data_IF_630358871642
#
_entry.id   IF_630358871642
#
_cell.length_a   1.000
_cell.length_b   1.000
_cell.length_c   1.000
_cell.angle_alpha   90.00
_cell.angle_beta   90.00
_cell.angle_gamma   90.00
#
_symmetry.space_group_name_H-M   'P 1'
#
loop_
_entity.id
_entity.type
_entity.pdbx_description
1 polymer ?
#
# COMPACT_ATOMS: atom_id res chain seq x y z
N UNK A 1 9.84 29.50 7.52
CA UNK A 1 9.94 28.95 6.21
C UNK A 1 9.01 27.97 6.08
N UNK A 2 8.73 27.47 4.83
CA UNK A 2 8.20 26.60 4.37
C UNK A 2 8.89 25.73 3.38
N UNK A 3 8.79 24.01 3.88
CA UNK A 3 9.64 23.53 2.28
C UNK A 3 8.70 22.48 1.44
N UNK A 4 9.14 22.25 0.36
CA UNK A 4 8.45 21.58 -0.36
C UNK A 4 8.93 20.17 -0.28
N UNK A 5 8.13 18.86 -0.59
CA UNK A 5 8.42 17.54 -0.22
C UNK A 5 8.28 16.96 -2.00
N UNK A 6 9.29 16.51 -2.25
CA UNK A 6 9.12 15.21 -3.23
C UNK A 6 8.45 13.62 -3.14
N UNK A 7 7.45 12.72 -2.87
CA UNK A 7 8.01 11.99 -2.64
C UNK A 7 7.59 10.63 -3.35
N UNK A 8 8.36 9.64 -3.20
CA UNK A 8 7.90 8.66 -4.26
C UNK A 8 7.49 7.25 -4.16
N UNK A 9 6.61 6.64 -4.58
CA UNK A 9 6.11 5.11 -3.97
C UNK A 9 5.61 4.95 -2.51
N UNK A 10 5.72 4.53 -1.66
CA UNK A 10 5.73 4.35 -0.89
C UNK A 10 6.09 5.50 0.61
N UNK A 11 7.24 5.98 -0.25
CA UNK A 11 7.62 7.46 0.53
C UNK A 11 6.43 8.09 0.59
N UNK A 12 5.00 8.56 -0.06
CA UNK A 12 4.05 9.59 -0.64
C UNK A 12 3.16 8.91 0.67
N UNK A 13 2.74 7.55 0.88
CA UNK A 13 2.15 7.31 2.35
C UNK A 13 2.61 7.95 3.66
N UNK A 14 4.08 7.69 3.71
CA UNK A 14 4.73 8.80 4.72
C UNK A 14 4.37 9.94 4.95
N UNK A 15 5.11 10.54 3.64
CA UNK A 15 4.31 12.02 3.66
C UNK A 15 3.34 12.43 4.39
N UNK A 16 2.37 11.57 3.93
CA UNK A 16 0.60 11.66 3.84
C UNK A 16 0.12 11.59 5.44
N UNK A 17 1.23 10.41 6.12
CA UNK A 17 0.36 10.27 7.06
C UNK A 17 1.59 11.21 8.01
N UNK A 18 2.62 11.72 8.02
CA UNK A 18 3.50 13.25 8.61
C UNK A 18 2.59 14.38 8.47
N UNK A 19 2.39 14.59 7.03
CA UNK A 19 1.53 15.79 7.24
C UNK A 19 0.15 15.86 8.22
N UNK A 20 -0.55 14.97 8.16
CA UNK A 20 -1.72 15.01 8.99
C UNK A 20 -1.57 15.04 10.29
N UNK A 21 -0.24 14.06 10.94
CA UNK A 21 -0.38 13.78 12.31
C UNK A 21 0.90 14.39 12.83
N UNK A 22 1.80 14.90 11.99
CA UNK A 22 2.95 15.30 12.64
C UNK A 22 3.85 14.64 13.35
N UNK A 23 4.39 14.42 14.55
CA UNK A 23 5.16 13.20 15.06
C UNK A 23 4.88 12.42 15.64
N UNK A 24 3.16 12.46 15.82
CA UNK A 24 2.50 11.72 16.76
C UNK A 24 2.66 9.89 15.99
N UNK A 25 2.42 8.87 17.31
CA UNK A 25 2.27 7.60 17.01
C UNK A 25 1.38 7.42 16.45
N UNK A 26 1.08 6.01 15.55
CA UNK A 26 -0.26 5.52 15.30
C UNK A 26 -1.16 4.82 16.29
N UNK A 27 -0.66 4.42 17.75
CA UNK A 27 -1.06 3.84 18.27
C UNK A 27 -0.86 2.48 18.48
N UNK A 28 -1.33 1.29 19.32
CA UNK A 28 -1.31 -0.07 19.09
C UNK A 28 -3.28 -0.24 18.80
N UNK A 29 -3.70 0.58 19.52
CA UNK A 29 -5.33 0.06 19.06
C UNK A 29 -6.34 1.33 19.10
N UNK A 30 -7.38 1.01 17.88
CA UNK A 30 -8.61 2.55 17.68
C UNK A 30 -8.25 3.72 18.60
N UNK A 31 -8.50 3.50 19.60
CA UNK A 31 -8.65 4.28 20.45
C UNK A 31 -7.38 5.81 21.47
N UNK A 32 -6.44 4.73 20.94
CA UNK A 32 -5.37 5.31 20.77
C UNK A 32 -4.54 5.99 19.24
N UNK A 33 -5.20 6.61 18.21
CA UNK A 33 -5.59 6.75 16.70
C UNK A 33 -4.66 8.40 17.16
N UNK A 34 -3.90 8.58 16.08
CA UNK A 34 -3.69 10.04 15.89
C UNK A 34 -4.71 10.66 15.97
N UNK A 35 -4.59 12.20 16.43
CA UNK A 35 -5.49 13.64 16.55
C UNK A 35 -5.06 14.01 14.94
N UNK A 36 -6.09 14.17 14.35
CA UNK A 36 -5.88 14.56 12.77
C UNK A 36 -5.76 16.40 12.64
N UNK A 37 -5.12 16.46 12.96
CA UNK A 37 -4.72 18.45 13.36
C UNK A 37 -4.06 18.85 12.22
N UNK A 38 -2.97 17.91 11.49
CA UNK A 38 -2.29 18.36 10.31
C UNK A 38 -1.12 19.23 10.81
N UNK A 39 -0.52 18.64 11.84
CA UNK A 39 0.61 19.16 12.77
C UNK A 39 2.20 19.16 11.50
N UNK A 40 1.81 18.42 10.82
CA UNK A 40 3.19 18.07 9.95
C UNK A 40 2.78 18.80 8.81
N UNK A 41 1.93 19.54 8.27
CA UNK A 41 1.67 20.96 7.50
C UNK A 41 1.97 22.10 7.44
N UNK A 42 2.18 22.47 9.25
CA UNK A 42 2.79 23.98 9.34
C UNK A 42 4.19 24.42 8.79
N UNK A 43 4.92 23.20 8.39
CA UNK A 43 6.32 23.84 7.64
C UNK A 43 6.44 23.44 6.40
N UNK A 44 5.14 22.67 5.81
CA UNK A 44 5.43 22.31 4.25
C UNK A 44 4.38 23.05 3.43
N UNK A 45 4.54 23.49 2.47
CA UNK A 45 3.64 24.40 1.32
C UNK A 45 3.30 23.73 0.34
N UNK A 46 4.43 23.06 -0.84
CA UNK A 46 3.62 21.55 -1.56
C UNK A 46 4.50 20.47 -1.10
N UNK A 47 3.77 19.86 -1.94
CA UNK A 47 3.75 18.12 -1.97
C UNK A 47 3.46 17.31 -3.64
N UNK A 48 4.93 16.96 -3.84
CA UNK A 48 4.68 15.98 -5.22
C UNK A 48 4.75 14.43 -4.72
N UNK A 49 3.38 13.92 -4.57
CA UNK A 49 3.67 12.55 -4.94
C UNK A 49 3.27 11.94 -6.03
N UNK A 50 4.46 11.00 -6.33
CA UNK A 50 5.08 10.36 -7.56
C UNK A 50 4.73 8.72 -8.12
N UNK A 51 4.05 8.02 -8.05
CA UNK A 51 3.33 7.02 -7.97
C UNK A 51 3.01 6.37 -6.72
N UNK A 52 2.43 6.72 -6.21
CA UNK A 52 1.52 6.44 -4.80
C UNK A 52 0.96 5.20 -4.70
N UNK A 53 0.83 4.37 -3.92
CA UNK A 53 -0.12 3.21 -3.86
C UNK A 53 -0.66 3.36 -2.33
N UNK A 54 -1.66 4.80 -3.37
CA UNK A 54 -2.37 5.07 -1.76
C UNK A 54 -3.32 4.17 -1.49
N UNK A 55 -3.85 3.33 -2.69
CA UNK A 55 -4.72 2.44 -2.05
C UNK A 55 -4.33 1.15 -1.82
N UNK A 56 -2.70 0.84 -1.76
CA UNK A 56 -2.49 -0.63 -2.06
C UNK A 56 -1.93 -1.10 -2.92
N UNK A 57 -1.56 -2.22 -3.34
CA UNK A 57 -0.88 -2.93 -4.57
C UNK A 57 -1.22 -4.14 -4.11
N UNK A 58 -1.93 -4.82 -5.11
CA UNK A 58 -2.19 -6.34 -5.29
C UNK A 58 -1.31 -7.37 -4.98
N UNK A 59 0.00 -6.66 -5.48
CA UNK A 59 1.15 -7.84 -5.42
C UNK A 59 1.83 -7.63 -4.42
N UNK A 60 1.30 -6.69 -3.12
CA UNK A 60 1.89 -6.81 -1.94
C UNK A 60 1.58 -7.89 -1.26
N UNK A 61 -0.01 -8.55 -1.04
CA UNK A 61 -0.33 -10.03 -0.69
C UNK A 61 0.10 -11.37 -1.27
N UNK A 62 0.30 -11.11 -3.29
CA UNK A 62 0.97 -11.78 -3.72
C UNK A 62 2.86 -12.30 -3.09
N UNK A 63 3.57 -10.92 -2.76
CA UNK A 63 4.90 -11.30 -1.87
C UNK A 63 4.36 -11.97 -0.59
N UNK A 64 3.34 -11.58 0.07
CA UNK A 64 3.28 -12.31 1.55
C UNK A 64 3.23 -13.22 1.64
N UNK A 65 2.50 -14.11 0.48
CA UNK A 65 1.89 -15.56 0.64
C UNK A 65 2.52 -16.00 -0.42
N UNK A 66 3.52 -15.79 -1.50
CA UNK A 66 4.25 -16.75 -2.34
C UNK A 66 5.64 -16.48 -2.47
N UNK A 67 5.75 -15.18 -1.54
CA UNK A 67 7.44 -14.64 -1.32
C UNK A 67 8.00 -13.87 -2.69
N UNK A 68 9.34 -13.46 -3.14
CA UNK A 68 9.30 -12.49 -4.24
C UNK A 68 10.63 -13.07 -5.20
N UNK A 69 10.77 -13.21 -5.86
CA UNK A 69 11.87 -13.79 -6.72
C UNK A 69 12.52 -12.93 -7.40
N UNK A 70 13.74 -12.46 -7.13
CA UNK A 70 14.26 -11.42 -7.83
C UNK A 70 15.08 -11.63 -9.19
N UNK A 71 15.08 -12.17 -9.42
CA UNK A 71 15.98 -13.03 -10.60
C UNK A 71 16.76 -14.63 -10.56
N UNK A 72 16.56 -15.51 -10.11
CA UNK A 72 17.07 -16.41 -9.35
C UNK A 72 17.95 -17.03 -10.87
N UNK A 73 19.09 -17.47 -11.09
CA UNK A 73 19.86 -18.00 -9.65
C UNK A 73 20.82 -16.89 -9.16
N UNK A 74 20.40 -15.89 -10.24
CA UNK A 74 21.61 -14.56 -9.83
C UNK A 74 21.07 -13.43 -8.79
N UNK A 75 20.18 -13.54 -8.48
CA UNK A 75 19.64 -12.44 -7.58
C UNK A 75 18.85 -13.52 -6.56
N UNK A 76 18.65 -13.10 -5.34
CA UNK A 76 18.17 -13.75 -3.98
C UNK A 76 16.59 -14.32 -4.62
N UNK A 77 16.04 -15.06 -3.78
CA UNK A 77 14.57 -15.15 -3.27
C UNK A 77 14.11 -15.00 -1.84
N UNK A 78 13.38 -13.95 -1.89
CA UNK A 78 12.80 -13.94 0.05
C UNK A 78 11.67 -14.79 -0.23
N UNK A 79 11.67 -15.64 1.08
CA UNK A 79 10.63 -16.32 1.14
C UNK A 79 9.80 -15.33 2.34
N UNK A 80 8.66 -15.94 2.21
CA UNK A 80 7.14 -15.59 2.43
C UNK A 80 7.34 -15.31 4.06
N UNK A 81 7.95 -16.14 4.85
CA UNK A 81 8.02 -15.65 5.91
C UNK A 81 9.27 -14.60 6.73
N UNK A 82 10.24 -14.43 5.65
CA UNK A 82 11.21 -13.25 5.67
C UNK A 82 10.19 -11.65 5.06
N UNK A 83 9.69 -11.89 4.33
CA UNK A 83 8.62 -10.88 3.87
C UNK A 83 7.45 -10.69 4.80
N UNK A 84 7.28 -12.00 5.42
CA UNK A 84 5.86 -11.20 6.59
C UNK A 84 6.47 -11.20 7.68
N UNK A 85 7.52 -10.52 8.43
CA UNK A 85 8.23 -9.90 9.11
C UNK A 85 8.39 -8.24 8.62
N UNK A 86 7.93 -7.78 7.73
CA UNK A 86 8.07 -6.50 7.37
C UNK A 86 6.62 -5.61 7.55
N UNK A 87 6.57 -4.54 8.03
CA UNK A 87 5.16 -4.12 8.34
C UNK A 87 4.66 -3.34 7.34
N UNK A 88 5.35 -2.86 6.59
CA UNK A 88 5.36 -2.04 4.80
C UNK A 88 4.79 -2.56 3.86
N UNK A 89 4.88 -4.17 3.89
CA UNK A 89 4.17 -5.07 3.30
C UNK A 89 2.40 -5.05 3.59
N UNK A 90 2.13 -4.91 4.75
CA UNK A 90 0.72 -5.01 5.30
C UNK A 90 -0.08 -3.76 5.31
N UNK A 91 1.19 -2.50 5.29
CA UNK A 91 0.44 -1.40 4.92
C UNK A 91 0.63 -1.35 3.55
N UNK A 92 0.59 -1.78 2.63
CA UNK A 92 1.11 -2.24 1.18
C UNK A 92 -0.60 -2.74 0.29
N UNK A 93 -1.20 -3.31 2.12
CA UNK A 93 -2.25 -4.31 1.01
C UNK A 93 -3.69 -3.53 0.48
N UNK A 94 -4.14 -4.11 -0.65
CA UNK A 94 -5.07 -3.05 -1.10
C UNK A 94 -6.38 -3.27 0.42
N UNK A 95 -7.20 -2.18 -0.02
CA UNK A 95 -8.10 -1.57 1.00
C UNK A 95 -9.30 -2.63 0.41
N UNK A 96 -10.01 -3.82 1.88
CA UNK A 96 -11.28 -4.80 1.20
C UNK A 96 -12.17 -4.12 0.65
N UNK A 97 -12.89 -2.97 1.32
CA UNK A 97 -13.53 -2.07 0.53
C UNK A 97 -13.65 -1.97 -0.88
N UNK A 98 -12.43 -1.85 -1.26
CA UNK A 98 -12.27 -1.65 -3.34
C UNK A 98 -12.47 -3.14 -3.42
N UNK A 99 -12.65 -3.86 -2.56
CA UNK A 99 -12.97 -5.43 -3.95
C UNK A 99 -12.13 -5.60 -4.78
N UNK A 100 -10.58 -5.72 -4.55
CA UNK A 100 -9.74 -6.08 -5.56
C UNK A 100 -9.09 -7.59 -5.02
N UNK A 101 -9.59 -8.51 -4.06
CA UNK A 101 -9.23 -9.76 -3.83
C UNK A 101 -10.40 -10.44 -3.88
N UNK A 102 -10.61 -11.58 -4.78
CA UNK A 102 -12.03 -11.90 -5.13
C UNK A 102 -11.48 -14.17 -4.80
N UNK A 103 -12.71 -14.67 -4.63
CA UNK A 103 -12.30 -16.15 -4.33
C UNK A 103 -12.56 -16.88 -5.48
N UNK A 104 -11.76 -17.65 -6.07
CA UNK A 104 -12.14 -18.81 -7.10
C UNK A 104 -12.72 -17.84 -8.47
N UNK A 105 -12.02 -16.44 -8.95
CA UNK A 105 -12.37 -16.09 -10.35
C UNK A 105 -14.00 -15.59 -10.11
N UNK A 106 -14.37 -15.24 -9.03
CA UNK A 106 -15.81 -14.80 -8.99
C UNK A 106 -15.84 -13.20 -8.52
N UNK A 107 -15.59 -12.69 -9.56
CA UNK A 107 -16.34 -10.71 -8.90
C UNK A 107 -17.05 -10.38 -8.23
N UNK A 108 -18.28 -11.39 -7.90
CA UNK A 108 -19.18 -11.48 -6.93
C UNK A 108 -19.15 -11.53 -5.57
N UNK A 109 -17.84 -12.26 -5.44
CA UNK A 109 -17.06 -13.16 -4.12
C UNK A 109 -16.37 -12.12 -3.13
N UNK A 110 -15.91 -11.18 -3.28
CA UNK A 110 -14.62 -10.69 -2.59
C UNK A 110 -14.48 -10.92 -1.59
N UNK A 111 -12.96 -10.90 -1.30
CA UNK A 111 -12.53 -10.94 0.24
C UNK A 111 -13.19 -10.02 1.30
N UNK A 112 -13.75 -10.04 2.03
CA UNK A 112 -14.43 -9.09 2.69
C UNK A 112 -13.36 -8.53 3.79
N UNK A 113 -12.81 -9.08 4.10
CA UNK A 113 -11.51 -8.70 5.16
C UNK A 113 -10.31 -9.23 5.42
N UNK A 114 -9.40 -8.55 4.68
CA UNK A 114 -7.80 -8.97 4.24
C UNK A 114 -7.17 -9.05 5.78
N UNK A 115 -7.27 -8.01 6.58
CA UNK A 115 -6.82 -7.72 8.33
C UNK A 115 -7.11 -9.22 9.00
N UNK A 116 -8.08 -9.86 8.81
CA UNK A 116 -8.75 -10.73 9.88
C UNK A 116 -7.52 -11.95 9.60
N UNK A 117 -6.59 -11.79 10.93
CA UNK A 117 -5.79 -13.03 10.90
C UNK A 117 -6.41 -14.78 11.07
N UNK A 118 -7.53 -15.00 11.32
CA UNK A 118 -8.17 -15.72 11.12
C UNK A 118 -8.22 -16.59 9.52
N UNK A 119 -8.59 -15.42 8.32
CA UNK A 119 -8.68 -15.75 7.57
C UNK A 119 -7.07 -16.47 6.73
N UNK A 120 -5.92 -15.65 7.22
CA UNK A 120 -4.25 -15.81 7.01
C UNK A 120 -3.87 -17.02 7.42
N UNK A 121 -4.55 -17.47 9.07
CA UNK A 121 -4.02 -18.62 9.45
C UNK A 121 -4.51 -19.72 8.72
N UNK A 122 -5.89 -19.55 8.16
CA UNK A 122 -6.93 -20.89 7.36
C UNK A 122 -6.12 -20.80 6.31
N UNK A 123 -5.64 -19.61 5.63
CA UNK A 123 -5.06 -20.04 4.13
C UNK A 123 -3.35 -20.48 4.46
N UNK A 124 -2.93 -20.53 5.63
CA UNK A 124 -1.80 -20.97 5.67
C UNK A 124 -0.62 -20.04 4.84
N UNK A 125 -0.92 -19.07 4.94
CA UNK A 125 -0.11 -17.73 4.66
C UNK A 125 1.02 -17.10 5.36
N UNK A 126 1.79 -17.01 4.38
CA UNK A 126 3.01 -15.52 5.50
C UNK A 126 3.74 -16.29 6.25
N UNK A 127 3.78 -15.63 7.75
CA UNK A 127 4.36 -16.23 9.03
C UNK A 127 3.31 -17.28 9.57
N UNK A 128 1.63 -17.43 9.63
CA UNK A 128 1.19 -17.95 9.93
C UNK A 128 1.19 -19.54 9.57
N UNK A 129 2.16 -19.76 8.02
CA UNK A 129 1.73 -21.14 7.73
C UNK A 129 3.27 -21.84 8.33
N UNK A 130 2.76 -22.88 8.37
CA UNK A 130 3.37 -23.95 8.69
C UNK A 130 4.30 -24.76 8.41
N UNK A 131 4.69 -24.62 6.54
CA UNK A 131 5.35 -24.87 5.35
C UNK A 131 6.93 -23.58 5.81
N UNK A 132 6.60 -22.59 6.57
CA UNK A 132 8.29 -21.57 7.04
C UNK A 132 8.67 -21.91 8.10
N UNK A 133 8.25 -23.44 8.81
CA UNK A 133 9.36 -23.86 9.72
C UNK A 133 10.94 -23.39 9.21
N UNK A 134 11.41 -23.90 8.41
CA UNK A 134 12.69 -24.25 8.53
C UNK A 134 13.19 -22.32 8.25
N UNK A 135 12.31 -21.51 7.70
CA UNK A 135 12.76 -19.99 8.06
C UNK A 135 12.43 -19.48 9.01
N UNK A 136 11.53 -19.85 9.75
CA UNK A 136 10.91 -19.20 11.38
C UNK A 136 12.38 -19.71 12.30
N UNK A 137 12.88 -20.74 11.74
CA UNK A 137 14.10 -21.64 12.44
C UNK A 137 15.56 -20.68 13.17
N UNK A 138 15.15 -19.90 11.46
CA UNK A 138 16.90 -19.02 11.40
C UNK A 138 16.34 -17.76 11.76
N UNK A 139 15.28 -17.55 11.74
CA UNK A 139 14.35 -15.88 12.35
C UNK A 139 14.27 -15.97 13.95
N UNK A 140 13.95 -17.49 14.40
CA UNK A 140 14.11 -17.78 15.88
C UNK A 140 14.79 -18.31 16.13
N UNK A 141 15.90 -18.69 16.22
CA UNK A 141 17.31 -19.61 16.83
C UNK A 141 16.89 -20.26 17.98
N UNK A 142 17.22 -19.36 18.74
CA UNK A 142 16.71 -19.72 20.61
C UNK A 142 15.21 -20.43 20.63
N UNK A 143 14.69 -20.45 19.55
CA UNK A 143 13.17 -21.26 19.92
C UNK A 143 13.08 -23.08 19.35
N UNK A 144 12.96 -23.44 20.17
CA UNK A 144 13.55 -25.21 19.70
C UNK A 144 12.18 -25.64 18.92
N UNK A 145 11.30 -25.70 19.94
CA UNK A 145 9.90 -26.41 19.67
C UNK A 145 9.27 -25.27 18.07
N UNK A 146 9.18 -26.13 17.16
CA UNK A 146 8.13 -26.19 15.94
C UNK A 146 6.82 -25.13 16.21
N UNK A 147 6.57 -25.65 16.95
CA UNK A 147 4.89 -25.28 17.56
C UNK A 147 4.52 -23.73 18.35
N UNK A 148 5.57 -23.50 18.57
CA UNK A 148 5.88 -22.20 19.75
C UNK A 148 6.78 -21.36 18.46
N UNK A 149 7.33 -21.74 17.68
CA UNK A 149 7.67 -20.60 16.75
C UNK A 149 6.55 -20.46 15.84
N UNK A 150 5.71 -21.16 15.77
CA UNK A 150 4.25 -20.83 14.78
C UNK A 150 3.78 -19.70 15.47
N UNK A 151 3.55 -20.41 16.87
CA UNK A 151 2.33 -19.65 17.68
C UNK A 151 2.98 -18.08 17.96
N UNK A 152 4.14 -17.76 18.24
CA UNK A 152 4.84 -16.69 18.29
C UNK A 152 4.47 -15.81 16.80
N UNK A 153 4.51 -16.28 15.66
CA UNK A 153 4.79 -16.33 14.25
C UNK A 153 3.22 -15.68 13.85
N UNK A 154 2.37 -16.38 14.30
CA UNK A 154 0.76 -16.11 14.10
C UNK A 154 0.69 -14.47 14.81
N UNK A 155 1.19 -14.80 16.03
CA UNK A 155 0.37 -13.43 17.05
C UNK A 155 1.31 -12.09 16.47
N UNK A 156 2.66 -12.24 15.80
CA UNK A 156 3.31 -10.93 15.41
C UNK A 156 2.84 -10.96 14.00
N UNK A 157 2.20 -11.97 12.95
CA UNK A 157 1.69 -11.61 12.00
C UNK A 157 0.32 -10.80 12.56
N UNK A 158 -0.77 -11.55 13.51
CA UNK A 158 -1.61 -10.91 13.66
C UNK A 158 -1.80 -9.23 13.97
N UNK A 159 -0.61 -8.83 14.61
CA UNK A 159 -0.38 -7.64 15.25
C UNK A 159 0.02 -6.32 13.96
N UNK A 160 0.61 -7.39 12.84
CA UNK A 160 1.06 -6.47 11.67
C UNK A 160 0.06 -5.80 11.07
N UNK A 161 -1.08 -6.94 10.77
CA UNK A 161 -2.07 -6.50 9.86
C UNK A 161 -3.28 -6.32 10.58
N UNK A 162 -3.22 -5.71 12.31
CA UNK A 162 -3.94 -4.66 13.12
C UNK A 162 -3.19 -3.04 12.81
N UNK A 163 -2.01 -3.56 12.52
CA UNK A 163 -1.11 -1.90 12.29
C UNK A 163 -1.25 -1.43 10.86
N UNK A 164 -1.86 -2.34 10.04
CA UNK A 164 -2.32 -1.71 8.65
C UNK A 164 -3.61 -1.59 8.77
N UNK A 165 -4.31 -1.90 9.66
CA UNK A 165 -5.78 -1.62 9.47
C UNK A 165 -5.76 -0.46 9.96
N UNK A 166 -5.33 0.00 11.23
CA UNK A 166 -4.91 1.06 11.76
C UNK A 166 -4.28 2.60 11.16
N UNK A 167 -3.31 2.29 10.12
CA UNK A 167 -2.60 2.79 9.07
C UNK A 167 -3.30 3.21 8.29
N UNK A 168 -4.39 2.52 7.11
CA UNK A 168 -5.23 2.70 6.57
C UNK A 168 -6.12 3.50 6.57
N UNK A 169 -6.61 3.47 8.06
CA UNK A 169 -7.86 3.55 8.66
C UNK A 169 -7.56 5.58 8.80
N UNK A 170 -5.86 5.91 9.29
CA UNK A 170 -5.98 6.91 9.70
C UNK A 170 -5.35 8.10 8.35
N UNK A 171 -4.77 7.05 7.54
CA UNK A 171 -4.54 7.99 6.01
C UNK A 171 -5.84 8.19 5.14
N UNK A 172 -6.51 7.25 5.30
CA UNK A 172 -8.03 7.29 4.42
C UNK A 172 -8.91 8.21 5.17
N UNK A 173 -8.95 8.48 6.34
CA UNK A 173 -10.14 9.26 6.94
C UNK A 173 -10.44 10.84 5.99
N UNK A 174 -11.57 11.25 5.39
CA UNK A 174 -11.80 12.51 4.53
C UNK A 174 -10.92 13.72 5.37
N UNK A 175 -10.22 14.42 4.91
CA UNK A 175 -9.69 15.44 5.19
C UNK A 175 -9.32 16.44 4.38
N UNK A 176 -10.11 18.15 4.68
CA UNK A 176 -9.17 18.86 3.77
C UNK A 176 -8.08 19.33 4.07
N UNK A 177 -6.90 19.15 3.22
CA UNK A 177 -5.68 20.35 4.15
C UNK A 177 -5.95 22.16 4.64
N UNK A 178 -4.67 22.28 4.98
CA UNK A 178 -4.74 23.56 5.18
C UNK A 178 -4.91 24.34 3.78
N UNK A 179 -5.58 25.91 3.49
CA UNK A 179 -5.41 26.22 2.46
C UNK A 179 -4.25 26.39 1.84
N UNK A 180 -2.66 26.51 2.68
CA UNK A 180 -1.40 26.76 2.14
C UNK A 180 -0.61 25.46 2.05
N UNK A 181 -1.15 24.28 1.90
CA UNK A 181 -0.82 22.96 1.38
C UNK A 181 -1.23 22.80 0.11
N UNK A 182 -0.71 22.48 -0.97
CA UNK A 182 -0.76 21.91 -2.17
C UNK A 182 -0.32 20.63 -2.73
N UNK A 183 -1.05 19.96 -2.51
CA UNK A 183 -0.81 18.27 -3.01
C UNK A 183 -0.92 18.16 -4.31
N UNK A 184 0.23 17.57 -5.19
CA UNK A 184 0.38 17.49 -6.53
C UNK A 184 0.69 15.77 -6.73
N UNK A 185 -0.52 15.17 -7.81
CA UNK A 185 -0.15 13.80 -8.20
C UNK A 185 0.53 13.89 -9.14
N UNK A 186 1.42 12.86 -9.41
CA UNK A 186 1.94 11.70 -10.34
C UNK A 186 1.31 10.38 -10.88
N UNK A 187 0.97 10.22 -11.74
CA UNK A 187 0.61 8.70 -11.53
C UNK A 187 0.76 7.85 -13.01
N UNK A 188 1.12 7.09 -13.11
CA UNK A 188 1.54 6.13 -14.59
C UNK A 188 -0.26 6.00 -14.77
N UNK A 189 -0.38 5.78 -15.80
CA UNK A 189 -1.74 5.28 -17.15
C UNK A 189 -1.47 4.35 -18.21
N UNK A 190 -0.37 4.12 -18.53
CA UNK A 190 -0.24 3.55 -19.96
C UNK A 190 0.15 1.92 -19.64
N UNK A 191 0.98 1.55 -18.61
CA UNK A 191 1.27 -0.14 -18.25
C UNK A 191 -0.06 -1.03 -17.56
N UNK A 192 -0.19 -1.96 -18.12
CA UNK A 192 -0.67 -3.01 -17.74
C UNK A 192 -0.24 -3.23 -16.17
N UNK A 193 -1.00 -3.05 -15.46
CA UNK A 193 -0.66 -3.48 -13.57
C UNK A 193 -1.37 -4.31 -13.49
N UNK A 194 -0.91 -5.42 -12.92
CA UNK A 194 -1.61 -6.11 -11.53
C UNK A 194 -2.93 -5.25 -10.67
N UNK A 195 -3.94 -5.46 -11.00
CA UNK A 195 -5.23 -5.02 -10.24
C UNK A 195 -6.43 -5.75 -9.23
N UNK A 196 -6.34 -7.05 -9.67
CA UNK A 196 -7.42 -7.73 -9.08
C UNK A 196 -6.50 -9.37 -8.71
N UNK A 197 -6.40 -9.65 -7.70
CA UNK A 197 -6.23 -11.16 -7.22
C UNK A 197 -7.24 -11.77 -6.84
N UNK A 198 -7.13 -13.29 -7.82
CA UNK A 198 -7.98 -14.68 -7.72
C UNK A 198 -7.05 -15.22 -6.28
N UNK A 199 -7.84 -15.68 -4.93
CA UNK A 199 -7.72 -17.15 -4.23
C UNK A 199 -8.44 -18.35 -4.67
N UNK A 200 -7.34 -19.41 -5.13
CA UNK A 200 -8.05 -20.58 -5.07
C UNK A 200 -8.62 -20.82 -3.33
N UNK A 201 -9.76 -20.91 -3.46
CA UNK A 201 -10.66 -21.14 -2.17
C UNK A 201 -9.89 -22.73 -1.18
N UNK A 202 -9.14 -23.75 -2.59
CA UNK A 202 -9.19 -24.73 -1.65
C UNK A 202 -7.46 -24.60 -0.89
N UNK A 203 -6.85 -24.32 -2.00
CA UNK A 203 -5.14 -24.31 -1.90
C UNK A 203 -4.68 -23.10 -1.12
N UNK A 204 -5.74 -21.74 -0.77
CA UNK A 204 -4.70 -20.43 -0.54
C UNK A 204 -3.85 -19.87 -2.04
N UNK A 205 -3.55 -20.74 -3.22
CA UNK A 205 -2.98 -19.74 -3.77
C UNK A 205 -3.62 -18.71 -4.64
N UNK A 206 -2.51 -17.84 -4.69
CA UNK A 206 -2.92 -16.53 -5.54
C UNK A 206 -2.60 -16.47 -7.27
N UNK A 207 -3.24 -15.80 -7.59
CA UNK A 207 -3.18 -15.67 -9.47
C UNK A 207 -3.54 -14.27 -9.28
N UNK A 208 -2.58 -13.12 -10.87
CA UNK A 208 -3.29 -12.45 -11.09
C UNK A 208 -4.49 -12.35 -11.89
N UNK A 209 -5.81 -12.22 -11.45
CA UNK A 209 -7.14 -12.29 -12.10
C UNK A 209 -7.28 -10.98 -13.02
N UNK A 210 -6.56 -9.91 -13.06
CA UNK A 210 -6.87 -8.77 -13.94
C UNK A 210 -6.20 -8.10 -13.49
N UNK A 211 -5.86 -7.18 -14.56
CA UNK A 211 -5.03 -5.61 -15.29
C UNK A 211 -5.67 -4.74 -15.31
N UNK A 212 -5.40 -3.33 -14.71
CA UNK A 212 -5.64 -1.82 -15.28
C UNK A 212 -4.66 -0.97 -15.44
N UNK A 213 -4.75 -0.22 -16.40
CA UNK A 213 -3.96 1.25 -16.37
C UNK A 213 -3.09 1.75 -15.04
N UNK A 214 -2.13 1.87 -15.29
CA UNK A 214 -1.22 2.57 -13.91
C UNK A 214 0.58 2.17 -14.64
N UNK A 215 1.06 2.00 -13.51
CA UNK A 215 2.63 1.92 -13.90
C UNK A 215 3.48 1.08 -13.71
N UNK A 216 2.51 -0.11 -13.95
CA UNK A 216 3.39 -1.82 -14.20
C UNK A 216 3.68 -2.07 -12.80
N UNK A 217 3.40 -1.28 -11.21
CA UNK A 217 3.54 -1.85 -10.19
C UNK A 217 2.12 -1.30 -9.07
N UNK A 218 1.97 0.06 -9.17
CA UNK A 218 0.77 0.64 -8.96
C UNK A 218 -0.35 1.20 -10.17
N UNK A 219 -1.57 0.31 -9.62
CA UNK A 219 -2.73 1.16 -10.91
C UNK A 219 -3.38 1.84 -10.79
N UNK A 220 -3.61 2.88 -11.73
CA UNK A 220 -4.04 4.51 -11.81
C UNK A 220 -5.34 4.72 -10.81
N UNK A 221 -6.19 3.68 -10.33
CA UNK A 221 -6.89 3.39 -9.34
C UNK A 221 -6.51 3.59 -8.32
N UNK A 222 -5.53 2.75 -8.05
CA UNK A 222 -4.67 3.22 -6.64
C UNK A 222 -4.27 4.40 -6.48
N UNK A 223 -3.12 4.84 -7.28
CA UNK A 223 -2.62 6.26 -6.91
C UNK A 223 -3.78 6.93 -6.66
N UNK A 224 -5.28 7.43 -7.26
CA UNK A 224 -6.03 8.28 -7.16
C UNK A 224 -6.39 8.15 -5.53
N UNK A 225 -6.27 6.65 -5.22
CA UNK A 225 -7.80 6.22 -3.88
C UNK A 225 -9.35 6.55 -4.68
N UNK A 226 -9.28 5.77 -5.54
CA UNK A 226 -10.59 6.35 -6.04
C UNK A 226 -11.58 5.41 -5.02
N UNK A 227 -12.70 5.75 -4.67
CA UNK A 227 -13.64 5.51 -3.92
C UNK A 227 -14.45 5.11 -4.83
N UNK A 228 -14.86 5.07 -6.26
CA UNK A 228 -15.55 4.66 -6.31
C UNK A 228 -14.97 3.12 -7.10
N UNK A 229 -14.06 2.43 -7.19
CA UNK A 229 -14.11 0.75 -7.28
C UNK A 229 -14.39 0.30 -5.74
N UNK A 230 -14.60 -0.58 -6.44
CA UNK A 230 -15.73 -1.66 -5.70
C UNK A 230 -16.76 -1.30 -5.13
N UNK A 231 -17.36 0.02 -5.63
CA UNK A 231 -18.96 0.64 -5.81
C UNK A 231 -19.44 0.96 -7.18
N UNK A 232 -20.85 1.57 -6.87
CA UNK A 232 -21.16 2.36 -8.17
C UNK A 232 -20.66 3.16 -8.78
N UNK A 233 -20.72 2.96 -9.90
CA UNK A 233 -19.87 4.63 -11.13
C UNK A 233 -20.49 5.18 -10.66
N UNK A 234 -19.68 6.81 -10.32
CA UNK A 234 -20.02 8.06 -10.51
C UNK A 234 -19.16 8.94 -11.34
N UNK A 235 -19.75 10.05 -11.58
CA UNK A 235 -18.87 10.34 -13.00
C UNK A 235 -17.73 11.32 -12.83
N UNK A 236 -17.41 11.90 -11.65
CA UNK A 236 -16.61 12.46 -10.64
C UNK A 236 -15.47 11.75 -10.25
N UNK A 237 -13.93 11.88 -9.96
CA UNK A 237 -13.42 11.05 -8.71
C UNK A 237 -13.74 11.70 -7.35
N UNK A 238 -13.77 10.06 -6.84
CA UNK A 238 -14.23 10.45 -5.12
C UNK A 238 -12.91 9.91 -4.38
N UNK A 239 -12.28 10.72 -3.67
CA UNK A 239 -11.35 10.50 -3.18
C UNK A 239 -11.02 10.88 -1.82
N UNK A 240 -10.68 10.25 -0.59
CA UNK A 240 -10.51 11.18 1.15
C UNK A 240 -9.36 12.49 0.55
N UNK A 241 -8.44 12.24 -0.83
CA UNK A 241 -7.02 13.09 -1.06
C UNK A 241 -7.67 14.08 -1.69
N UNK A 242 -7.29 15.26 -1.51
CA UNK A 242 -7.58 16.59 -2.04
C UNK A 242 -6.31 17.15 -3.13
N UNK A 243 -6.16 16.77 -4.28
CA UNK A 243 -5.12 17.25 -5.07
C UNK A 243 -5.27 18.66 -5.83
N UNK A 244 -4.01 19.53 -5.78
CA UNK A 244 -4.09 20.49 -6.41
C UNK A 244 -4.48 20.38 -7.63
N UNK A 245 -3.42 19.42 -8.45
CA UNK A 245 -3.39 18.76 -9.87
C UNK A 245 -2.77 17.00 -9.66
N UNK A 246 -3.14 16.95 -10.82
CA UNK A 246 -3.45 15.03 -11.02
C UNK A 246 -2.16 15.19 -12.20
N UNK A 247 -1.28 14.89 -12.79
CA UNK A 247 -0.48 14.28 -14.01
C UNK A 247 -0.55 13.06 -14.19
N UNK A 248 -0.55 12.84 -15.24
CA UNK A 248 -0.76 10.89 -16.29
C UNK A 248 0.14 11.28 -16.67
N UNK A 249 1.21 10.15 -16.33
CA UNK A 249 2.05 9.97 -17.31
C UNK A 249 2.26 8.68 -18.35
N UNK A 250 3.28 8.08 -18.85
CA UNK A 250 2.72 6.55 -20.21
C UNK A 250 3.95 6.40 -19.28
N UNK A 251 4.69 6.45 -18.16
CA UNK A 251 6.11 5.64 -18.04
C UNK A 251 5.73 4.44 -17.14
N UNK A 252 6.72 3.26 -16.79
CA UNK A 252 6.69 2.60 -15.67
C UNK A 252 7.18 3.33 -14.44
N UNK A 253 6.83 2.76 -13.08
CA UNK A 253 7.27 2.56 -12.06
C UNK A 253 8.16 3.72 -11.65
N UNK A 254 9.20 2.93 -12.37
CA UNK A 254 10.96 3.54 -12.09
C UNK A 254 11.11 5.09 -13.21
N UNK A 255 10.56 4.76 -14.35
CA UNK A 255 10.25 5.95 -15.55
C UNK A 255 9.84 6.87 -15.16
N UNK A 256 8.71 6.75 -14.56
CA UNK A 256 7.96 8.50 -13.92
C UNK A 256 9.27 9.44 -13.26
N UNK A 257 10.16 8.92 -12.34
CA UNK A 257 10.54 9.97 -12.64
C UNK A 257 11.66 10.21 -13.39
N UNK A 258 12.27 9.73 -14.35
CA UNK A 258 13.01 9.94 -15.48
C UNK A 258 12.38 10.58 -16.13
N UNK A 259 11.05 10.63 -16.65
CA UNK A 259 10.39 11.32 -17.54
C UNK A 259 10.89 13.35 -17.45
N UNK A 260 10.75 13.78 -19.17
CA UNK A 260 11.20 15.24 -19.22
C UNK A 260 9.89 15.47 -19.00
N UNK A 261 8.40 15.05 -18.97
CA UNK A 261 6.90 15.61 -18.79
C UNK A 261 7.18 15.46 -17.36
N UNK A 262 7.75 14.67 -16.41
CA UNK A 262 7.84 15.03 -15.35
C UNK A 262 8.56 15.94 -14.68
N UNK A 263 9.59 16.08 -15.21
CA UNK A 263 10.28 17.31 -14.18
C UNK A 263 10.00 18.77 -15.26
N UNK A 264 9.64 18.78 -16.30
CA UNK A 264 9.08 19.92 -16.61
C UNK A 264 8.17 20.59 -15.71
N UNK A 265 7.20 19.57 -14.90
CA UNK A 265 6.03 19.61 -14.76
C UNK A 265 6.13 19.80 -13.08
N UNK A 266 6.91 19.46 -12.64
CA UNK A 266 7.62 18.88 -11.11
C UNK A 266 8.22 20.49 -10.94
N UNK A 267 8.54 21.16 -11.84
CA UNK A 267 9.73 22.45 -11.74
C UNK A 267 8.93 23.60 -11.61
N UNK A 268 8.18 23.49 -12.79
CA UNK A 268 7.21 24.35 -12.75
C UNK A 268 6.02 24.68 -11.34
N UNK A 269 5.59 23.66 -11.56
CA UNK A 269 4.73 23.95 -9.87
C UNK A 269 5.40 24.37 -8.55
N UNK A 270 7.16 23.85 -8.44
CA UNK A 270 8.24 24.38 -7.15
C UNK A 270 8.15 25.49 -7.36
N UNK A 271 8.61 26.11 -8.87
CA UNK A 271 9.79 26.88 -8.58
C UNK A 271 9.09 28.43 -9.83
N UNK A 272 7.71 28.14 -10.23
CA UNK A 272 7.44 29.08 -11.30
C UNK A 272 5.82 29.37 -11.46
N UNK A 273 5.11 28.30 -10.62
CA UNK A 273 3.57 28.60 -10.47
C UNK A 273 3.46 29.99 -10.00
N UNK A 274 2.86 30.89 -10.58
CA UNK A 274 2.26 32.20 -9.54
C UNK A 274 2.00 32.12 -8.29
N UNK A 275 2.32 32.46 -6.77
CA UNK A 275 1.44 32.84 -6.23
C UNK A 275 0.43 33.92 -5.65
#
# INVERSE_FOLDING_TARGET
MKFDIAAHSMGALLTRYYLRYGPQDLGETEEEAPELTWAGAKYVERVVIIGPPNAGVVQALEQLVSGRDFGRPFLPYYPPALLGTYPSLYQLLPRSRHQRVIWDGDSSDPVVDLYDPELWQKMGWGLSSPSQDKVLSILMPDIAETEQRLAIATVHQARLLERARLFHRAIDLPAVPPAHLEIFLISGDAEPTPSILSINSKTGKLRVFATAPGDGTVARQSSLLDERVGGTWQPRLQSPITFAQVLFLPNDHLGLTQSETFRDNVLYWLLEKPR
#
